data_IF_736491931028
#
_entry.id   IF_736491931028
#
_cell.length_a   1.000
_cell.length_b   1.000
_cell.length_c   1.000
_cell.angle_alpha   90.00
_cell.angle_beta   90.00
_cell.angle_gamma   90.00
#
_symmetry.space_group_name_H-M   'P 1'
#
loop_
_entity.id
_entity.type
_entity.pdbx_description
1 polymer ?
#
# COMPACT_ATOMS: atom_id res chain seq x y z
N UNK A 1 -8.90 -6.46 -11.70
CA UNK A 1 -7.51 -5.77 -12.27
C UNK A 1 -6.86 -5.60 -10.93
N UNK A 2 -5.66 -6.21 -10.54
CA UNK A 2 -4.68 -6.43 -9.37
C UNK A 2 -4.58 -5.19 -9.02
N UNK A 3 -5.04 -4.77 -7.97
CA UNK A 3 -4.88 -3.80 -6.96
C UNK A 3 -3.99 -4.37 -5.62
N UNK A 4 -2.84 -3.92 -5.48
CA UNK A 4 -1.96 -4.07 -4.78
C UNK A 4 -2.34 -2.93 -3.75
N UNK A 5 -2.67 -3.38 -2.98
CA UNK A 5 -2.95 -2.56 -1.05
C UNK A 5 -2.00 -2.71 -0.25
N UNK A 6 -2.01 -2.23 0.82
CA UNK A 6 -1.17 -1.90 1.53
C UNK A 6 -0.56 -3.63 2.08
N UNK A 7 -1.88 -4.28 2.58
CA UNK A 7 -1.61 -5.11 2.76
C UNK A 7 -0.92 -6.29 2.38
N UNK A 8 -0.90 -6.51 0.84
CA UNK A 8 -0.23 -6.96 0.06
C UNK A 8 0.89 -6.25 -0.11
N UNK A 9 1.61 -5.22 0.31
CA UNK A 9 2.80 -4.61 0.15
C UNK A 9 3.25 -5.51 1.07
N UNK A 10 2.51 -5.13 2.66
CA UNK A 10 3.58 -5.97 3.55
C UNK A 10 3.90 -7.63 3.47
N UNK A 11 2.64 -8.33 3.19
CA UNK A 11 3.28 -9.41 2.95
C UNK A 11 4.25 -9.74 2.05
N UNK A 12 4.44 -8.93 0.64
CA UNK A 12 5.66 -8.63 -0.07
C UNK A 12 6.61 -8.53 0.43
N UNK A 13 6.77 -7.30 1.45
CA UNK A 13 7.75 -6.90 1.90
C UNK A 13 8.33 -8.08 3.09
N UNK A 14 7.58 -8.04 3.64
CA UNK A 14 7.82 -9.86 5.13
C UNK A 14 8.34 -10.63 4.12
N UNK A 15 8.30 -10.84 3.15
CA UNK A 15 8.62 -12.76 2.21
C UNK A 15 10.13 -11.86 1.88
N UNK A 16 9.54 -10.19 0.86
CA UNK A 16 11.67 -9.75 0.72
C UNK A 16 12.64 -10.31 2.22
N UNK A 17 11.93 -9.31 2.88
CA UNK A 17 12.94 -9.49 4.28
C UNK A 17 12.75 -11.03 5.00
N UNK A 18 12.43 -11.93 4.58
CA UNK A 18 12.96 -13.83 4.95
C UNK A 18 14.11 -13.96 3.35
N UNK A 19 13.84 -13.94 2.57
CA UNK A 19 14.51 -14.06 2.00
C UNK A 19 16.26 -13.08 1.32
N UNK A 20 16.25 -12.51 1.47
CA UNK A 20 17.38 -11.57 1.76
C UNK A 20 17.86 -11.23 3.01
N UNK A 21 16.52 -10.93 4.19
CA UNK A 21 17.54 -10.90 5.68
C UNK A 21 17.40 -9.40 5.74
N UNK A 22 16.83 -8.93 7.10
CA UNK A 22 16.63 -7.40 7.38
C UNK A 22 17.29 -6.86 6.81
N UNK A 23 18.89 -7.55 7.37
CA UNK A 23 20.29 -6.84 7.27
C UNK A 23 20.49 -6.37 6.14
N UNK A 24 20.09 -6.88 5.02
CA UNK A 24 20.44 -6.92 3.69
C UNK A 24 19.57 -5.84 3.00
N UNK A 25 18.51 -5.36 2.99
CA UNK A 25 17.35 -5.05 1.94
C UNK A 25 18.36 -3.55 2.73
N UNK A 26 18.41 -2.63 3.30
CA UNK A 26 18.73 -1.39 3.89
C UNK A 26 19.99 -0.70 2.88
N UNK A 27 21.10 -1.81 3.17
CA UNK A 27 22.24 -1.59 2.45
C UNK A 27 22.03 -1.99 1.02
N UNK A 28 20.83 -2.84 0.48
CA UNK A 28 20.46 -2.45 -1.15
C UNK A 28 19.90 -1.58 -1.64
N UNK A 29 19.27 -0.95 -0.76
CA UNK A 29 18.21 -0.03 -0.85
C UNK A 29 19.41 1.67 -0.99
N UNK A 30 20.29 2.01 -0.20
CA UNK A 30 21.53 2.56 -0.34
C UNK A 30 21.88 2.36 -1.51
N UNK A 31 22.30 1.62 -2.00
CA UNK A 31 23.26 1.13 -3.27
C UNK A 31 22.20 2.21 -3.99
N UNK A 32 21.14 1.57 -4.68
CA UNK A 32 19.97 1.85 -5.31
C UNK A 32 19.35 3.33 -5.44
N UNK A 33 19.82 3.87 -4.22
CA UNK A 33 19.44 5.13 -3.97
C UNK A 33 20.86 5.78 -4.19
N UNK A 34 21.84 5.58 -4.57
CA UNK A 34 22.85 6.54 -4.81
C UNK A 34 23.06 6.13 -6.42
N UNK A 35 22.76 5.15 -7.08
CA UNK A 35 22.86 5.08 -8.30
C UNK A 35 21.59 5.87 -8.69
N UNK A 36 20.32 6.30 -8.55
CA UNK A 36 19.78 7.03 -8.19
C UNK A 36 19.96 8.31 -8.82
N UNK A 37 20.93 9.21 -7.50
CA UNK A 37 21.67 10.62 -7.52
C UNK A 37 22.44 10.24 -8.41
N UNK A 38 23.36 9.61 -8.89
CA UNK A 38 23.97 9.43 -10.09
C UNK A 38 23.74 9.63 -10.90
N UNK A 39 22.47 9.17 -11.73
CA UNK A 39 21.32 9.08 -13.34
C UNK A 39 21.28 10.19 -12.95
N UNK A 40 20.19 10.54 -12.05
CA UNK A 40 19.72 12.08 -11.73
C UNK A 40 20.82 13.14 -12.31
N UNK A 41 21.91 12.70 -11.27
CA UNK A 41 23.03 14.33 -12.35
C UNK A 41 23.50 14.25 -13.52
N UNK A 42 23.76 13.17 -13.95
CA UNK A 42 24.08 12.84 -15.36
C UNK A 42 22.74 13.58 -16.36
N UNK A 43 21.34 12.97 -15.69
CA UNK A 43 20.67 13.55 -16.51
C UNK A 43 20.62 15.19 -16.30
N UNK A 44 20.93 16.14 -15.71
CA UNK A 44 20.98 17.19 -15.29
C UNK A 44 21.76 17.91 -16.03
N UNK A 45 23.34 17.27 -16.30
CA UNK A 45 24.45 17.70 -17.40
C UNK A 45 24.07 17.17 -18.94
N UNK A 46 23.22 16.22 -18.95
CA UNK A 46 23.29 16.35 -20.33
C UNK A 46 21.93 16.92 -20.37
N UNK A 47 20.77 17.42 -19.57
CA UNK A 47 19.56 18.73 -20.03
C UNK A 47 20.80 19.74 -20.65
N UNK A 48 22.01 20.15 -19.33
CA UNK A 48 22.54 21.08 -19.53
C UNK A 48 23.10 22.01 -20.69
N UNK A 49 23.80 20.64 -21.09
CA UNK A 49 24.64 20.54 -22.46
C UNK A 49 23.11 20.47 -23.19
N UNK A 50 22.35 19.95 -23.32
CA UNK A 50 21.39 20.35 -24.73
C UNK A 50 20.27 21.81 -24.56
N UNK A 51 20.51 21.94 -23.24
CA UNK A 51 20.03 23.84 -23.26
C UNK A 51 21.07 24.42 -24.20
N UNK A 52 22.02 24.28 -23.91
CA UNK A 52 23.25 25.19 -24.72
C UNK A 52 23.47 24.86 -26.03
N UNK A 53 23.28 23.63 -26.45
CA UNK A 53 23.57 23.45 -27.76
C UNK A 53 22.31 23.66 -29.05
N UNK A 54 21.05 23.68 -28.48
CA UNK A 54 19.68 23.35 -29.18
C UNK A 54 18.83 24.70 -28.98
N UNK A 55 18.92 25.56 -27.84
CA UNK A 55 18.23 26.59 -27.27
C UNK A 55 17.11 25.70 -26.33
N UNK A 56 16.46 27.47 -25.88
CA UNK A 56 15.78 26.84 -24.26
C UNK A 56 14.43 26.04 -24.73
N UNK A 57 13.69 26.14 -25.87
CA UNK A 57 13.20 25.47 -26.32
C UNK A 57 12.65 23.97 -26.48
N UNK A 58 13.98 23.12 -25.84
CA UNK A 58 13.90 21.73 -26.08
C UNK A 58 14.69 21.29 -24.47
N UNK A 59 14.24 22.50 -23.51
CA UNK A 59 14.73 21.83 -22.18
C UNK A 59 13.68 21.51 -21.09
N UNK A 60 12.54 21.87 -21.40
CA UNK A 60 11.30 21.82 -21.01
C UNK A 60 10.60 19.96 -21.03
N UNK A 61 10.89 19.94 -21.94
CA UNK A 61 10.19 18.19 -22.48
C UNK A 61 10.45 17.47 -21.49
N UNK A 62 10.61 17.02 -20.60
CA UNK A 62 10.91 15.68 -19.52
C UNK A 62 10.51 15.91 -18.27
N UNK A 63 11.19 16.13 -17.26
CA UNK A 63 11.26 15.86 -16.04
C UNK A 63 10.61 16.86 -14.49
N UNK A 64 10.61 17.82 -15.01
CA UNK A 64 9.29 18.60 -13.77
C UNK A 64 8.71 18.19 -12.75
N UNK A 65 8.08 17.04 -13.52
CA UNK A 65 6.72 16.21 -12.60
C UNK A 65 7.29 15.34 -11.83
N UNK A 66 8.19 13.91 -11.79
CA UNK A 66 8.81 12.99 -10.72
C UNK A 66 9.49 13.71 -9.83
N UNK A 67 9.21 14.67 -8.85
CA UNK A 67 9.62 14.81 -7.66
C UNK A 67 9.55 13.82 -6.65
N UNK A 68 10.33 13.00 -6.51
CA UNK A 68 9.91 11.48 -5.60
C UNK A 68 9.92 11.48 -4.23
N UNK A 69 10.38 12.90 -3.73
CA UNK A 69 9.94 13.14 -2.19
C UNK A 69 8.38 13.51 -1.81
N UNK A 70 7.59 14.08 -2.89
CA UNK A 70 6.58 13.84 -2.88
C UNK A 70 5.45 13.09 -3.32
N UNK A 71 5.92 12.15 -4.39
CA UNK A 71 5.46 10.81 -4.45
C UNK A 71 5.74 9.68 -3.14
N UNK A 72 6.77 10.03 -2.49
CA UNK A 72 7.14 9.03 -1.41
C UNK A 72 6.03 9.15 -0.20
N UNK A 73 5.95 10.57 -0.21
CA UNK A 73 5.45 11.66 1.06
C UNK A 73 3.93 10.67 1.24
N UNK A 74 3.66 10.94 0.25
CA UNK A 74 1.54 10.95 -0.69
C UNK A 74 1.56 9.73 0.16
N UNK A 75 2.28 8.51 -0.58
CA UNK A 75 1.58 6.83 0.36
C UNK A 75 2.37 6.73 1.21
N UNK A 76 3.36 7.32 2.01
CA UNK A 76 3.27 7.03 3.66
C UNK A 76 2.70 7.46 4.43
N UNK A 77 1.54 8.54 3.69
CA UNK A 77 0.45 9.38 4.58
C UNK A 77 -1.01 8.82 4.30
N UNK A 78 -0.89 7.92 2.71
CA UNK A 78 -1.63 7.00 2.75
C UNK A 78 -1.91 5.83 3.62
N UNK A 79 -0.64 5.39 3.50
CA UNK A 79 -0.32 3.73 4.27
C UNK A 79 -0.85 4.11 5.91
N UNK A 80 -0.61 5.43 6.43
CA UNK A 80 -0.85 5.68 7.60
C UNK A 80 -2.31 5.43 7.77
N UNK A 81 -2.90 6.78 6.90
CA UNK A 81 -4.14 6.41 7.17
C UNK A 81 -4.79 5.73 7.16
N UNK A 82 -4.63 4.42 5.84
CA UNK A 82 -5.52 3.35 5.33
C UNK A 82 -5.38 2.03 7.06
N UNK A 83 -3.92 2.32 7.38
CA UNK A 83 -4.03 1.56 9.03
C UNK A 83 -4.69 2.05 10.04
N UNK A 84 -4.77 2.84 10.45
CA UNK A 84 -5.60 3.82 11.39
C UNK A 84 -7.31 3.35 10.72
N UNK A 85 -7.58 2.88 9.75
CA UNK A 85 -9.37 2.95 9.61
C UNK A 85 -9.20 1.35 9.56
N UNK A 86 -8.44 0.42 9.66
CA UNK A 86 -8.66 -1.43 9.50
C UNK A 86 -9.04 -1.33 11.11
N UNK A 87 -8.30 -0.31 11.90
CA UNK A 87 -8.73 -1.20 13.74
C UNK A 87 -10.51 -0.88 13.98
N UNK A 88 -11.03 -0.46 13.40
CA UNK A 88 -12.88 0.47 13.22
C UNK A 88 -13.75 -0.90 12.76
N UNK A 89 -12.86 -2.19 12.01
CA UNK A 89 -13.80 -2.94 11.44
C UNK A 89 -14.24 -4.07 11.88
N UNK A 90 -13.34 -4.88 13.03
CA UNK A 90 -13.12 -6.25 13.69
C UNK A 90 -13.87 -6.83 14.72
N UNK A 91 -14.94 -5.70 14.92
CA UNK A 91 -15.98 -5.37 15.92
C UNK A 91 -17.29 -6.00 15.56
N UNK A 92 -17.72 -6.05 14.27
CA UNK A 92 -18.67 -6.14 13.92
C UNK A 92 -19.45 -7.45 12.79
N UNK A 93 -18.34 -7.83 12.70
CA UNK A 93 -18.41 -9.47 11.74
C UNK A 93 -18.68 -10.44 12.51
N UNK A 94 -17.85 -10.65 13.63
CA UNK A 94 -17.90 -11.66 14.52
C UNK A 94 -19.36 -11.62 15.42
N UNK A 95 -19.97 -10.12 15.20
CA UNK A 95 -21.12 -9.80 16.59
C UNK A 95 -22.42 -10.53 15.95
N UNK A 96 -22.43 -10.74 14.63
CA UNK A 96 -23.81 -10.85 14.03
C UNK A 96 -23.96 -12.22 13.75
N UNK A 97 -22.89 -13.09 13.74
CA UNK A 97 -23.51 -14.62 13.50
C UNK A 97 -23.70 -15.14 14.84
N UNK A 98 -22.88 -14.95 15.42
CA UNK A 98 -22.95 -15.95 17.29
C UNK A 98 -24.11 -15.29 18.12
N UNK A 99 -24.90 -14.13 18.47
CA UNK A 99 -25.85 -13.57 19.01
C UNK A 99 -27.13 -13.27 19.64
N UNK A 100 -27.84 -13.42 18.46
CA UNK A 100 -28.97 -14.12 18.68
C UNK A 100 -29.12 -14.81 20.31
N UNK A 101 -28.99 -14.28 21.17
CA UNK A 101 -29.26 -15.36 22.64
C UNK A 101 -30.81 -15.39 22.40
N UNK A 102 -30.90 -17.10 22.14
CA UNK A 102 -32.16 -17.81 22.26
C UNK A 102 -32.82 -17.25 23.29
N UNK A 103 -34.22 -16.55 23.64
CA UNK A 103 -34.96 -15.94 24.54
C UNK A 103 -35.55 -17.19 24.91
N UNK A 104 -35.61 -17.33 26.12
CA UNK A 104 -36.06 -18.33 26.71
C UNK A 104 -38.02 -18.44 26.10
N UNK A 105 -38.34 -19.82 25.36
CA UNK A 105 -39.51 -19.02 24.62
C UNK A 105 -40.92 -19.50 26.02
N UNK A 106 -41.46 -18.11 25.60
CA UNK A 106 -42.98 -18.49 26.74
C UNK A 106 -43.94 -19.07 26.33
N UNK A 107 -44.34 -19.23 27.22
CA UNK A 107 -45.15 -20.35 28.00
C UNK A 107 -46.51 -20.71 26.25
N UNK A 108 -46.35 -21.41 25.25
CA UNK A 108 -46.72 -21.85 24.62
C UNK A 108 -46.17 -21.52 23.29
N UNK A 109 -45.11 -21.14 22.84
CA UNK A 109 -44.59 -20.83 21.90
C UNK A 109 -43.54 -21.84 21.35
N UNK A 110 -44.52 -22.42 19.95
CA UNK A 110 -43.95 -23.60 19.56
C UNK A 110 -42.22 -22.97 18.62
N UNK A 111 -41.63 -23.84 19.07
CA UNK A 111 -40.14 -23.65 18.81
C UNK A 111 -40.31 -24.14 17.00
N UNK A 112 -39.34 -23.28 16.28
CA UNK A 112 -39.14 -23.09 14.50
C UNK A 112 -39.40 -24.28 14.39
N UNK A 113 -40.02 -24.98 13.11
CA UNK A 113 -39.99 -26.41 12.92
C UNK A 113 -39.02 -26.44 11.58
N UNK A 114 -38.45 -27.25 10.96
CA UNK A 114 -37.43 -27.06 9.89
C UNK A 114 -38.70 -27.98 8.72
N UNK A 115 -38.86 -27.72 7.77
CA UNK A 115 -39.59 -28.12 6.50
C UNK A 115 -38.99 -29.08 5.20
N UNK A 116 -37.19 -28.74 5.58
CA UNK A 116 -36.59 -29.64 4.85
C UNK A 116 -35.77 -30.68 4.88
N UNK A 117 -36.07 -31.31 6.35
CA UNK A 117 -35.92 -32.46 7.29
C UNK A 117 -36.64 -33.68 6.43
N UNK A 118 -36.35 -34.07 5.60
CA UNK A 118 -36.63 -35.28 4.75
C UNK A 118 -35.43 -36.24 4.44
#
# INVERSE_FOLDING_TARGET
MWGVGLSELAVIAFVAVLVFGPERIPVLAKQAGQWIKVARRFAHQARDELRNELGPEYADLELRDLDPRTVVRKHIIEAMNDAENDDEDDDDRSSRRGRRKQRPLDEGEVPPYDLDAT
#
